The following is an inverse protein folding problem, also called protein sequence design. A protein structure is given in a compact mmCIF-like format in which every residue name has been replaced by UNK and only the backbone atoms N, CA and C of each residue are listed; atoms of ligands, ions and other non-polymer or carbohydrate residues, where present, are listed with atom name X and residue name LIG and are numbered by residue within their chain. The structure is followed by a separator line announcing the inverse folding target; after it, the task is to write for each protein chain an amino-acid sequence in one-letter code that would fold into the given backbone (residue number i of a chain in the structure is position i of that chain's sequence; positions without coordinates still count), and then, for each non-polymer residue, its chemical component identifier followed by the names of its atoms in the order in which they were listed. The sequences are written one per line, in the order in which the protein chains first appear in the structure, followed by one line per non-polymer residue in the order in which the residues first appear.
data_IF_214993004037
#
_entry.id   IF_214993004037
#
_cell.length_a   1.000
_cell.length_b   1.000
_cell.length_c   1.000
_cell.angle_alpha   90.00
_cell.angle_beta   90.00
_cell.angle_gamma   90.00
#
_symmetry.space_group_name_H-M   'P 1'
#
loop_
_entity.id
_entity.type
_entity.pdbx_description
1 polymer ?
#
# COMPACT_ATOMS: atom_id res chain seq x y z
N UNK A 1 -1.98 4.14 -17.69
CA UNK A 1 -0.88 5.55 -17.58
C UNK A 1 -0.22 5.60 -16.15
N UNK A 2 0.91 5.71 -15.49
CA UNK A 2 1.53 6.07 -14.36
C UNK A 2 1.16 7.12 -13.57
N UNK A 3 0.91 7.02 -12.57
CA UNK A 3 0.55 8.33 -11.75
C UNK A 3 1.24 8.02 -10.26
N UNK A 4 1.77 10.16 -9.84
CA UNK A 4 2.77 9.65 -8.65
C UNK A 4 1.55 10.55 -7.35
N UNK A 5 1.20 9.56 -6.58
CA UNK A 5 0.28 10.45 -5.83
C UNK A 5 0.30 10.91 -4.58
N UNK A 6 1.19 9.64 -3.91
CA UNK A 6 1.97 10.65 -2.42
C UNK A 6 0.69 10.71 -1.64
N UNK A 7 -0.02 10.38 -1.86
CA UNK A 7 -1.44 10.84 -0.52
C UNK A 7 -1.53 9.88 0.58
N UNK A 8 -1.86 10.27 1.58
CA UNK A 8 -1.69 9.20 3.18
C UNK A 8 -3.10 8.54 2.77
N UNK A 9 -3.24 7.66 3.12
CA UNK A 9 -4.41 6.62 2.84
C UNK A 9 -4.73 6.01 4.31
N UNK A 10 -6.09 5.56 4.46
CA UNK A 10 -6.59 4.69 5.35
C UNK A 10 -6.52 3.22 4.96
N UNK A 11 -6.12 2.25 5.33
CA UNK A 11 -6.05 0.50 4.95
C UNK A 11 -6.26 -0.35 6.15
N UNK A 12 -7.32 -0.88 5.24
CA UNK A 12 -7.57 -2.18 6.72
C UNK A 12 -6.53 -3.10 6.28
N UNK A 13 -5.88 -3.75 7.07
CA UNK A 13 -4.95 -4.78 6.87
C UNK A 13 -4.66 -6.03 8.11
N UNK A 14 -4.44 -7.07 7.71
CA UNK A 14 -4.08 -8.42 8.38
C UNK A 14 -2.75 -7.94 8.79
N UNK A 15 -2.80 -8.13 10.01
CA UNK A 15 -1.20 -8.80 11.16
C UNK A 15 -1.21 -10.21 11.44
N UNK A 16 -0.30 -11.08 10.92
CA UNK A 16 -0.31 -12.49 10.99
C UNK A 16 1.38 -12.25 11.32
N UNK A 17 2.08 -12.98 12.74
CA UNK A 17 3.25 -13.07 12.56
C UNK A 17 3.87 -11.71 12.61
N UNK A 18 4.93 -11.68 11.72
CA UNK A 18 5.50 -10.57 11.03
C UNK A 18 5.50 -9.47 10.32
N UNK A 19 4.26 -10.24 9.70
CA UNK A 19 3.68 -9.27 8.60
C UNK A 19 2.56 -8.77 8.62
N UNK A 20 2.67 -7.72 7.56
CA UNK A 20 1.46 -6.78 7.35
C UNK A 20 0.74 -7.38 6.59
N UNK A 21 -0.53 -7.56 5.75
CA UNK A 21 -0.74 -8.08 4.28
C UNK A 21 -2.26 -6.78 4.15
N UNK A 22 -1.93 -5.92 3.37
CA UNK A 22 -3.17 -5.09 2.93
C UNK A 22 -4.64 -5.49 2.01
N UNK A 23 -5.30 -5.19 3.20
CA UNK A 23 -6.64 -6.06 2.39
C UNK A 23 -7.73 -5.38 1.36
N UNK A 24 -7.65 -3.70 1.96
CA UNK A 24 -8.56 -2.94 1.12
C UNK A 24 -8.02 -1.52 1.41
N UNK A 25 -8.31 -0.55 0.57
CA UNK A 25 -8.17 1.34 1.21
C UNK A 25 -9.14 2.11 0.80
N UNK A 26 -9.00 2.96 1.12
CA UNK A 26 -9.77 4.08 1.18
C UNK A 26 -9.12 5.02 0.27
N UNK A 27 -9.67 5.34 -0.80
CA UNK A 27 -9.00 6.51 -1.76
C UNK A 27 -9.85 7.32 -2.25
N UNK A 28 -9.71 8.87 -2.37
CA UNK A 28 -10.86 9.72 -2.93
C UNK A 28 -12.52 9.10 -3.03
N UNK A 29 -12.31 8.94 -1.52
CA UNK A 29 -13.91 8.30 -1.30
C UNK A 29 -14.27 7.35 -1.57
N UNK A 30 -13.48 6.35 -2.42
CA UNK A 30 -13.71 4.89 -2.83
C UNK A 30 -13.25 3.76 -2.03
N UNK A 31 -13.81 2.77 -1.64
CA UNK A 31 -13.16 1.44 -1.01
C UNK A 31 -12.51 0.74 -2.35
N UNK A 32 -11.34 0.70 -2.24
CA UNK A 32 -10.74 -0.19 -3.30
C UNK A 32 -10.17 -1.45 -2.62
N UNK A 33 -10.66 -2.55 -3.12
CA UNK A 33 -10.41 -4.09 -2.75
C UNK A 33 -8.86 -4.83 -3.54
N UNK A 34 -8.05 -4.86 -2.72
CA UNK A 34 -7.01 -5.45 -2.61
C UNK A 34 -7.49 -7.07 -3.62
N UNK A 35 -7.20 -7.42 -4.67
CA UNK A 35 -7.52 -8.78 -5.40
C UNK A 35 -5.85 -9.38 -5.00
N UNK A 36 -4.89 -8.69 -5.56
CA UNK A 36 -3.83 -9.60 -6.08
C UNK A 36 -2.22 -8.79 -5.21
N UNK A 37 -1.51 -9.23 -4.24
CA UNK A 37 -0.88 -8.74 -3.53
C UNK A 37 0.83 -9.11 -4.77
N UNK A 38 1.19 -8.34 -5.13
CA UNK A 38 1.98 -8.75 -6.42
C UNK A 38 4.28 -8.59 -5.96
N UNK A 39 4.25 -7.92 -5.10
CA UNK A 39 5.55 -8.17 -4.76
C UNK A 39 5.54 -7.23 -3.21
N UNK A 40 6.16 -7.69 -2.50
CA UNK A 40 6.26 -7.23 -0.86
C UNK A 40 7.99 -6.86 -0.83
N UNK A 41 8.31 -5.81 -0.66
CA UNK A 41 9.53 -5.47 0.06
C UNK A 41 9.88 -4.74 1.26
N UNK A 42 10.87 -4.41 1.59
CA UNK A 42 11.21 -3.58 2.64
C UNK A 42 12.16 -2.21 2.42
N UNK A 43 12.49 -1.30 2.87
CA UNK A 43 13.78 -0.79 3.36
C UNK A 43 14.02 -0.08 4.86
N UNK A 44 15.04 0.56 4.99
CA UNK A 44 14.89 1.22 6.11
C UNK A 44 15.95 2.92 5.86
N UNK A 45 14.85 3.61 5.97
CA UNK A 45 15.55 4.78 6.23
C UNK A 45 15.63 5.53 7.75
N UNK A 46 17.08 5.65 8.13
CA UNK A 46 17.98 5.97 9.19
C UNK A 46 17.29 4.97 9.91
N UNK A 47 16.05 5.12 11.28
CA UNK A 47 15.60 4.16 12.17
C UNK A 47 14.58 3.34 11.58
N UNK A 48 13.60 3.90 10.91
CA UNK A 48 12.32 3.74 10.47
C UNK A 48 12.55 2.93 9.21
N UNK A 49 11.94 1.74 9.62
CA UNK A 49 11.63 0.37 8.38
C UNK A 49 9.68 0.63 7.83
N UNK A 50 10.02 0.58 6.47
CA UNK A 50 9.08 1.30 5.17
C UNK A 50 8.66 -0.61 4.52
N UNK A 51 7.53 -0.49 4.76
CA UNK A 51 7.17 -1.70 3.75
C UNK A 51 6.27 -1.41 2.54
N UNK A 52 6.68 -2.00 1.34
CA UNK A 52 6.33 -2.02 0.07
C UNK A 52 5.74 -2.84 -0.33
N UNK A 53 4.54 -3.01 -1.23
CA UNK A 53 3.08 -3.14 -1.55
C UNK A 53 2.88 -3.35 -3.38
N UNK A 54 2.92 -4.03 -3.96
CA UNK A 54 2.90 -3.43 -5.25
C UNK A 54 1.41 -4.01 -5.46
N UNK A 55 0.27 -3.85 -5.36
CA UNK A 55 -0.99 -4.80 -5.41
C UNK A 55 -2.10 -4.15 -6.57
N UNK A 56 -2.91 -4.92 -6.90
CA UNK A 56 -3.80 -4.69 -7.84
C UNK A 56 -5.06 -5.55 -7.35
N UNK A 57 -6.08 -4.73 -8.08
CA UNK A 57 -7.42 -4.74 -8.49
C UNK A 57 -8.04 -5.46 -9.46
N UNK A 58 -8.77 -5.47 -9.85
CA UNK A 58 -9.09 -6.23 -11.06
C UNK A 58 -8.50 -5.45 -12.72
N UNK A 59 -8.59 -4.00 -12.67
CA UNK A 59 -8.29 -3.68 -13.46
C UNK A 59 -7.53 -2.19 -13.23
N UNK A 60 -6.65 -1.97 -11.97
CA UNK A 60 -5.32 -0.92 -11.77
C UNK A 60 -4.80 -1.72 -11.25
N UNK A 61 -3.34 -0.84 -10.67
CA UNK A 61 -2.09 -1.17 -10.05
C UNK A 61 -1.79 -0.11 -8.92
N UNK A 62 -1.66 -0.64 -7.58
CA UNK A 62 -0.83 0.54 -6.66
C UNK A 62 0.16 0.10 -5.82
N UNK A 63 0.50 1.17 -5.58
CA UNK A 63 2.04 0.79 -4.95
C UNK A 63 1.77 1.72 -3.75
N UNK A 64 1.30 0.94 -2.73
CA UNK A 64 1.38 1.50 -1.11
C UNK A 64 2.94 1.27 -0.16
N UNK A 65 2.39 1.71 0.68
CA UNK A 65 4.06 2.16 1.51
C UNK A 65 3.31 2.27 3.00
N UNK A 66 3.88 1.31 3.73
CA UNK A 66 3.54 1.00 5.29
C UNK A 66 4.68 1.50 6.10
N UNK A 67 4.80 2.79 6.88
CA UNK A 67 5.85 3.06 7.92
C UNK A 67 5.57 2.59 9.40
N UNK A 68 6.32 1.52 9.54
CA UNK A 68 6.41 0.63 10.99
C UNK A 68 6.55 1.49 11.85
N UNK A 69 6.78 2.69 11.67
CA UNK A 69 7.83 3.37 12.90
C UNK A 69 6.29 4.69 13.68
N UNK A 70 5.33 4.97 12.63
CA UNK A 70 4.17 5.80 13.10
C UNK A 70 2.63 4.90 12.65
N UNK A 71 3.03 3.56 12.04
CA UNK A 71 1.52 3.36 11.68
C UNK A 71 0.76 3.85 10.44
N UNK A 72 1.53 4.74 9.79
CA UNK A 72 0.86 5.24 8.65
C UNK A 72 1.42 5.00 7.22
N UNK A 73 0.03 4.65 6.58
CA UNK A 73 -0.45 4.08 5.28
C UNK A 73 -0.17 5.52 4.23
N UNK A 74 0.67 5.23 2.96
CA UNK A 74 0.83 6.40 1.96
C UNK A 74 0.48 5.11 0.35
N UNK A 75 -0.45 6.04 -0.27
CA UNK A 75 -0.52 5.32 -2.12
C UNK A 75 0.79 6.07 -2.88
N UNK A 76 1.59 5.47 -2.96
CA UNK A 76 2.42 6.31 -3.57
C UNK A 76 2.41 6.43 -5.63
N UNK A 77 1.96 5.44 -6.37
CA UNK A 77 1.38 5.30 -6.84
C UNK A 77 0.09 4.58 -7.87
N UNK A 78 -0.63 5.11 -8.78
CA UNK A 78 -1.53 4.25 -9.42
C UNK A 78 -1.20 4.24 -10.63
N UNK A 79 -1.62 2.67 -11.04
CA UNK A 79 -1.19 2.31 -12.39
C UNK A 79 -2.21 2.04 -13.12
N UNK A 80 -2.85 2.48 -14.49
CA UNK A 80 -4.15 2.05 -15.12
C UNK A 80 -3.35 1.95 -16.41
N UNK A 81 -4.29 0.56 -16.94
CA UNK A 81 -3.84 0.42 -18.62
C UNK A 81 -5.15 1.10 -18.98
#
# INVERSE_FOLDING_TARGET
MLEEINEPIEVIAKFTGAQAIPVKFLWQGREILIKKINLTYARFEGRSKFYFFAVSDNANYFKLQFNSANLQWTLLESYAD
#
